data_IF_196732446236
#
_entry.id   IF_196732446236
#
_cell.length_a   1.000
_cell.length_b   1.000
_cell.length_c   1.000
_cell.angle_alpha   90.00
_cell.angle_beta   90.00
_cell.angle_gamma   90.00
#
_symmetry.space_group_name_H-M   'P 1'
#
loop_
_entity.id
_entity.type
_entity.pdbx_description
1 polymer ?
#
# COMPACT_ATOMS: atom_id res chain seq x y z
N UNK A 1 34.47 2.02 -20.48
CA UNK A 1 33.84 3.55 -19.73
C UNK A 1 34.89 4.17 -19.54
N UNK A 2 36.03 3.57 -19.32
CA UNK A 2 37.29 4.35 -19.00
C UNK A 2 37.46 5.04 -19.75
N UNK A 3 37.16 5.18 -21.15
CA UNK A 3 37.24 6.32 -22.80
C UNK A 3 36.75 7.00 -22.88
N UNK A 4 35.01 6.57 -22.35
CA UNK A 4 34.57 8.14 -22.06
C UNK A 4 34.39 8.80 -21.23
N UNK A 5 34.48 8.32 -19.96
CA UNK A 5 35.22 9.29 -18.39
C UNK A 5 36.71 9.88 -19.01
N UNK A 6 38.14 9.37 -19.83
CA UNK A 6 38.64 10.13 -20.12
C UNK A 6 38.31 11.04 -21.44
N UNK A 7 37.51 11.35 -22.25
CA UNK A 7 36.94 12.31 -22.79
C UNK A 7 36.06 13.36 -22.13
N UNK A 8 35.01 12.80 -21.75
CA UNK A 8 34.35 13.64 -20.60
C UNK A 8 35.62 14.78 -19.66
N UNK A 9 36.50 13.97 -19.38
CA UNK A 9 37.87 14.83 -18.38
C UNK A 9 38.40 15.79 -19.43
N UNK A 10 38.68 15.24 -20.54
CA UNK A 10 39.74 16.33 -21.24
C UNK A 10 38.47 17.35 -21.95
N UNK A 11 37.16 17.36 -22.01
CA UNK A 11 36.41 18.31 -22.82
C UNK A 11 35.65 18.72 -21.62
N UNK A 12 35.47 18.51 -20.08
CA UNK A 12 34.43 19.60 -19.30
C UNK A 12 35.58 20.60 -18.50
N UNK A 13 35.02 21.88 -18.31
CA UNK A 13 35.69 21.85 -17.11
C UNK A 13 35.86 21.45 -16.10
N UNK A 14 37.30 21.73 -15.32
CA UNK A 14 37.52 20.78 -14.27
C UNK A 14 36.13 20.59 -12.95
N UNK A 15 36.08 21.95 -12.88
CA UNK A 15 34.79 22.18 -12.18
C UNK A 15 33.86 21.13 -12.27
N UNK A 16 32.95 21.47 -13.51
CA UNK A 16 31.97 20.72 -14.13
C UNK A 16 32.28 18.97 -13.70
N UNK A 17 33.60 19.00 -13.98
CA UNK A 17 33.85 17.37 -14.78
C UNK A 17 33.90 16.88 -12.59
N UNK A 18 34.42 17.54 -11.51
CA UNK A 18 34.32 17.19 -10.64
C UNK A 18 32.77 16.98 -10.11
N UNK A 19 31.59 18.00 -10.24
CA UNK A 19 30.08 17.50 -10.00
C UNK A 19 30.04 16.24 -10.86
N UNK A 20 30.62 15.33 -11.50
CA UNK A 20 30.15 14.05 -12.00
C UNK A 20 30.76 13.08 -10.99
N UNK A 21 29.13 12.65 -10.78
CA UNK A 21 29.41 11.30 -8.94
C UNK A 21 29.62 9.98 -9.40
N UNK A 22 28.92 9.80 -10.60
CA UNK A 22 29.14 7.97 -11.39
C UNK A 22 28.39 8.43 -12.52
N UNK A 23 28.84 7.29 -13.42
CA UNK A 23 28.60 6.87 -15.08
C UNK A 23 28.60 5.78 -15.06
N UNK A 24 27.24 5.01 -15.43
CA UNK A 24 27.05 3.57 -15.55
C UNK A 24 26.49 3.18 -17.21
N UNK A 25 27.29 2.21 -17.32
CA UNK A 25 26.66 1.48 -19.07
C UNK A 25 24.86 0.89 -17.93
N UNK A 26 23.97 1.35 -18.28
CA UNK A 26 22.69 0.29 -18.40
C UNK A 26 22.54 -0.04 -19.59
N UNK A 27 21.96 -1.44 -19.76
CA UNK A 27 21.56 -2.43 -20.54
C UNK A 27 19.85 -2.84 -20.45
N UNK A 28 18.46 -2.11 -20.11
CA UNK A 28 17.65 -2.65 -19.91
C UNK A 28 17.20 -3.66 -21.02
N UNK A 29 16.19 -4.67 -20.74
CA UNK A 29 16.11 -5.83 -21.53
C UNK A 29 14.56 -5.38 -22.72
N UNK A 30 14.24 -4.45 -22.60
CA UNK A 30 13.02 -3.76 -23.64
C UNK A 30 13.26 -2.39 -24.46
N UNK A 31 14.43 -1.72 -23.38
CA UNK A 31 15.29 -0.36 -24.65
C UNK A 31 16.03 -0.58 -24.82
N UNK A 32 16.62 0.30 -25.72
CA UNK A 32 18.34 0.61 -26.48
C UNK A 32 19.04 0.93 -24.90
N UNK A 33 20.58 0.50 -24.83
CA UNK A 33 21.46 0.60 -24.43
C UNK A 33 21.86 2.45 -23.88
N UNK A 34 21.69 2.02 -22.93
CA UNK A 34 22.46 4.12 -22.50
C UNK A 34 23.14 4.34 -21.41
N UNK A 35 23.75 5.65 -21.43
CA UNK A 35 24.70 5.91 -20.15
C UNK A 35 24.03 6.87 -19.35
N UNK A 36 24.14 6.56 -18.24
CA UNK A 36 23.46 7.08 -16.74
C UNK A 36 24.59 7.60 -16.42
N UNK A 37 24.63 8.82 -16.08
CA UNK A 37 25.33 9.82 -15.25
C UNK A 37 24.67 10.77 -14.34
N UNK A 38 25.17 10.46 -13.23
CA UNK A 38 24.78 11.06 -11.80
C UNK A 38 25.36 12.47 -11.53
N UNK A 39 24.96 13.61 -11.63
CA UNK A 39 25.81 14.77 -11.19
C UNK A 39 25.11 15.69 -9.89
N UNK A 40 25.66 16.54 -9.87
CA UNK A 40 25.35 17.04 -8.28
C UNK A 40 24.62 18.64 -9.09
N UNK A 41 23.96 18.85 -7.68
CA UNK A 41 22.67 19.80 -8.52
C UNK A 41 22.94 20.98 -9.36
N UNK A 42 24.17 21.83 -8.47
CA UNK A 42 24.82 23.04 -8.97
C UNK A 42 25.18 22.70 -10.62
N UNK A 43 25.68 21.36 -11.08
CA UNK A 43 26.42 21.90 -12.71
C UNK A 43 25.03 20.80 -13.35
N UNK A 44 23.83 20.38 -12.87
CA UNK A 44 23.49 19.22 -13.82
C UNK A 44 22.73 19.95 -15.11
N UNK A 45 22.38 21.35 -14.72
CA UNK A 45 21.78 22.10 -15.90
C UNK A 45 22.70 22.81 -17.04
N UNK A 46 24.26 22.98 -16.22
CA UNK A 46 25.05 23.18 -17.16
C UNK A 46 25.57 22.21 -18.03
N UNK A 47 26.06 21.33 -17.50
CA UNK A 47 26.31 19.79 -18.27
C UNK A 47 25.26 19.44 -19.29
N UNK A 48 24.18 19.64 -18.84
CA UNK A 48 22.66 19.09 -19.70
C UNK A 48 22.85 20.15 -20.87
N UNK A 49 23.64 21.26 -21.15
CA UNK A 49 23.28 21.74 -22.22
C UNK A 49 24.84 21.64 -23.09
N UNK A 50 25.26 21.71 -21.96
CA UNK A 50 27.00 20.93 -22.70
C UNK A 50 27.33 20.09 -23.20
N UNK A 51 26.74 19.07 -23.17
CA UNK A 51 26.44 17.69 -23.40
C UNK A 51 25.37 17.54 -24.75
N UNK A 52 24.33 18.56 -24.99
CA UNK A 52 23.58 18.57 -25.60
C UNK A 52 23.89 19.34 -26.43
N UNK A 53 24.98 20.11 -27.18
CA UNK A 53 25.44 21.19 -27.77
C UNK A 53 26.47 20.36 -28.23
N UNK A 54 27.30 19.41 -27.37
CA UNK A 54 27.96 18.88 -28.09
C UNK A 54 27.44 17.65 -29.04
N UNK A 55 26.84 17.02 -28.45
CA UNK A 55 26.09 15.85 -29.16
C UNK A 55 25.39 16.79 -30.78
N UNK A 56 24.73 17.53 -30.41
CA UNK A 56 24.40 18.44 -31.87
C UNK A 56 25.25 19.03 -32.60
N UNK A 57 26.46 19.26 -32.03
CA UNK A 57 27.40 19.89 -33.22
C UNK A 57 28.41 18.74 -33.65
N UNK A 58 28.08 17.75 -33.57
CA UNK A 58 28.62 16.48 -33.55
C UNK A 58 30.18 16.31 -33.63
N UNK A 59 30.34 16.23 -32.59
CA UNK A 59 31.93 16.07 -32.43
C UNK A 59 32.27 14.64 -32.64
N UNK A 60 33.06 14.28 -33.28
CA UNK A 60 33.29 12.78 -34.13
C UNK A 60 33.56 11.75 -32.52
N UNK A 61 34.94 12.30 -32.46
CA UNK A 61 35.49 11.81 -31.12
C UNK A 61 34.34 11.21 -30.03
N UNK A 62 33.91 12.11 -28.93
CA UNK A 62 32.84 12.11 -28.47
C UNK A 62 31.86 11.03 -28.53
N UNK A 63 31.10 10.92 -29.63
CA UNK A 63 29.97 10.43 -30.37
C UNK A 63 30.54 8.55 -30.82
N UNK A 64 32.43 8.87 -31.08
CA UNK A 64 32.77 7.37 -31.22
C UNK A 64 32.84 6.53 -30.19
N UNK A 65 33.29 7.77 -28.67
CA UNK A 65 33.52 6.79 -27.50
C UNK A 65 32.32 6.37 -27.31
N UNK A 66 31.28 6.80 -27.07
CA UNK A 66 29.94 6.71 -26.67
C UNK A 66 29.27 5.72 -27.33
N UNK A 67 29.55 5.33 -28.37
CA UNK A 67 28.59 4.05 -29.67
C UNK A 67 29.89 2.96 -29.42
N UNK A 68 31.13 3.48 -29.37
CA UNK A 68 32.48 1.83 -29.46
C UNK A 68 31.25 1.13 -27.77
N UNK A 69 31.12 1.57 -27.15
CA UNK A 69 30.67 1.32 -25.90
C UNK A 69 29.32 0.30 -25.57
N UNK A 70 28.66 0.76 -27.22
CA UNK A 70 27.43 -0.20 -27.15
C UNK A 70 27.69 -1.35 -27.90
N UNK A 71 26.87 -2.44 -27.75
CA UNK A 71 26.80 -3.57 -28.57
C UNK A 71 26.23 -3.24 -30.34
N UNK A 72 27.06 -4.00 -31.32
CA UNK A 72 26.65 -3.99 -32.80
C UNK A 72 25.56 -3.30 -33.28
N UNK A 73 24.67 -4.36 -32.49
CA UNK A 73 23.54 -4.19 -33.33
C UNK A 73 22.43 -2.15 -32.38
N UNK A 74 22.92 -2.41 -31.96
CA UNK A 74 22.47 -0.59 -31.34
C UNK A 74 23.26 0.16 -31.43
N UNK A 75 24.50 0.23 -32.03
CA UNK A 75 25.10 1.39 -32.79
C UNK A 75 24.31 2.15 -34.12
N UNK A 76 23.85 1.41 -34.76
CA UNK A 76 23.09 2.12 -35.48
C UNK A 76 21.80 2.36 -35.54
N UNK A 77 21.15 2.32 -34.41
CA UNK A 77 19.32 2.54 -34.11
C UNK A 77 19.30 3.50 -32.90
N UNK A 78 20.54 4.21 -32.27
CA UNK A 78 20.07 5.27 -31.32
C UNK A 78 20.80 6.71 -31.57
N UNK A 79 19.91 7.57 -31.73
CA UNK A 79 20.71 8.90 -31.47
C UNK A 79 21.25 9.39 -30.52
N UNK A 80 22.66 9.59 -31.08
CA UNK A 80 23.52 10.26 -29.43
C UNK A 80 23.12 11.04 -28.51
N UNK A 81 22.03 11.53 -28.57
CA UNK A 81 21.36 11.99 -27.24
C UNK A 81 20.28 11.38 -26.47
N UNK A 82 20.16 10.37 -27.05
CA UNK A 82 18.79 9.54 -26.29
C UNK A 82 19.95 8.47 -25.60
N UNK A 83 21.37 8.27 -25.92
CA UNK A 83 21.67 7.76 -25.31
C UNK A 83 22.58 8.02 -23.73
N UNK A 84 22.07 9.27 -23.64
CA UNK A 84 22.37 9.83 -22.09
C UNK A 84 21.42 10.14 -21.18
N UNK A 85 21.45 9.81 -20.25
CA UNK A 85 20.37 9.97 -19.13
C UNK A 85 20.99 10.92 -17.96
N UNK A 86 20.70 12.24 -17.60
CA UNK A 86 22.07 13.14 -17.02
C UNK A 86 21.23 13.18 -15.66
N UNK A 87 21.45 12.25 -14.62
CA UNK A 87 20.14 12.35 -13.17
C UNK A 87 20.80 13.54 -11.87
N UNK A 88 19.87 13.89 -10.98
CA UNK A 88 20.34 14.58 -10.09
C UNK A 88 21.32 13.16 -8.94
N UNK A 89 22.49 13.35 -8.28
CA UNK A 89 23.04 12.84 -7.32
C UNK A 89 22.16 13.12 -6.04
N UNK A 90 21.97 11.74 -5.34
CA UNK A 90 21.21 12.10 -4.10
C UNK A 90 21.50 11.03 -3.37
N UNK A 91 22.37 11.22 -2.09
CA UNK A 91 22.38 10.47 -1.07
C UNK A 91 22.24 9.39 -0.29
N UNK A 92 20.81 9.37 -0.56
CA UNK A 92 20.02 8.29 0.23
C UNK A 92 20.00 7.43 -1.04
N UNK A 93 20.05 7.84 -2.28
CA UNK A 93 19.70 6.82 -3.63
C UNK A 93 20.78 5.48 -3.65
N UNK A 94 22.01 5.95 -3.12
CA UNK A 94 23.56 4.98 -3.37
C UNK A 94 24.49 4.79 -2.28
N UNK A 95 23.78 4.73 -1.14
CA UNK A 95 23.99 4.17 0.27
C UNK A 95 24.03 2.51 -0.07
N UNK A 96 25.38 2.38 0.34
CA UNK A 96 25.60 0.96 0.31
C UNK A 96 24.69 0.49 0.96
N UNK A 97 23.65 -0.54 1.09
CA UNK A 97 22.93 -1.06 1.26
C UNK A 97 23.26 -1.83 2.17
N UNK A 98 23.47 -1.33 3.70
CA UNK A 98 24.01 -2.46 5.16
C UNK A 98 22.98 -3.66 4.78
N UNK A 99 23.62 -4.69 4.27
CA UNK A 99 23.05 -6.02 4.47
C UNK A 99 21.91 -5.62 5.63
N UNK A 100 20.84 -5.86 4.84
CA UNK A 100 19.50 -5.85 5.30
C UNK A 100 19.66 -6.84 6.72
N UNK A 101 19.90 -6.57 8.34
CA UNK A 101 19.30 -7.54 8.93
C UNK A 101 19.10 -8.85 8.35
N UNK A 102 18.98 -10.37 8.33
CA UNK A 102 18.11 -11.45 8.05
C UNK A 102 17.10 -11.22 8.83
N UNK A 103 16.34 -10.50 7.95
CA UNK A 103 14.60 -10.51 8.40
C UNK A 103 14.63 -12.12 9.35
N UNK A 104 14.49 -11.81 10.87
CA UNK A 104 14.69 -13.18 11.65
C UNK A 104 13.50 -13.69 10.76
N UNK A 105 13.76 -14.87 10.05
CA UNK A 105 12.04 -15.95 9.70
C UNK A 105 11.75 -16.10 10.69
N UNK A 106 10.52 -15.79 11.51
CA UNK A 106 9.93 -15.94 12.79
C UNK A 106 9.86 -17.57 12.10
N UNK A 107 9.65 -18.30 12.47
CA UNK A 107 9.80 -19.93 11.79
C UNK A 107 8.11 -19.44 12.44
N UNK A 108 7.86 -20.42 10.28
CA UNK A 108 6.45 -20.51 10.51
C UNK A 108 5.41 -21.60 11.24
N UNK A 109 6.12 -22.30 12.34
CA UNK A 109 5.28 -22.77 13.93
C UNK A 109 4.46 -21.78 14.72
N UNK A 110 4.75 -20.42 14.21
CA UNK A 110 4.17 -20.08 15.52
C UNK A 110 3.60 -18.35 15.16
N UNK A 111 3.03 -18.54 13.81
CA UNK A 111 2.14 -17.35 12.74
C UNK A 111 0.71 -17.37 13.47
N UNK A 112 0.69 -16.50 14.75
CA UNK A 112 -0.67 -16.17 14.57
C UNK A 112 -1.50 -15.38 14.04
N UNK A 113 -2.39 -16.21 13.62
CA UNK A 113 -3.34 -15.49 12.55
C UNK A 113 -4.33 -14.07 13.04
N UNK A 114 -3.68 -13.05 13.37
CA UNK A 114 -4.34 -11.86 14.21
C UNK A 114 -4.98 -10.88 12.95
N UNK A 115 -6.10 -10.35 13.33
CA UNK A 115 -7.00 -9.57 12.50
C UNK A 115 -7.30 -8.36 13.01
N UNK A 116 -7.43 -7.04 12.20
CA UNK A 116 -7.31 -5.56 12.49
C UNK A 116 -8.44 -4.96 11.75
N UNK A 117 -8.19 -3.69 12.39
CA UNK A 117 -8.99 -2.57 11.50
C UNK A 117 -8.17 -1.67 11.53
N UNK A 118 -8.37 -0.73 10.67
CA UNK A 118 -7.39 0.66 10.69
C UNK A 118 -7.61 1.87 9.65
N UNK A 119 -8.23 3.08 10.38
CA UNK A 119 -8.37 3.94 9.55
C UNK A 119 -7.14 4.50 9.24
N UNK A 120 -6.39 4.74 8.15
CA UNK A 120 -5.35 5.17 7.65
C UNK A 120 -5.22 6.23 7.26
N UNK A 121 -6.28 7.22 7.19
CA UNK A 121 -6.29 8.69 6.82
C UNK A 121 -5.16 8.55 5.82
N UNK A 122 -5.06 8.17 4.74
CA UNK A 122 -3.99 8.34 3.57
C UNK A 122 -3.12 7.20 3.12
N UNK A 123 -2.65 6.37 2.43
CA UNK A 123 -1.86 5.01 2.04
C UNK A 123 -0.69 5.65 1.87
N UNK A 124 -0.93 6.21 0.66
CA UNK A 124 0.11 6.57 0.34
C UNK A 124 1.58 6.90 1.04
N UNK A 125 1.61 7.56 1.97
CA UNK A 125 2.51 8.15 2.78
C UNK A 125 2.90 7.24 4.36
N UNK A 126 1.98 6.20 4.59
CA UNK A 126 1.86 5.22 5.65
C UNK A 126 2.25 3.99 5.31
N UNK A 127 2.30 3.56 3.76
CA UNK A 127 2.39 2.49 3.50
C UNK A 127 3.90 1.45 4.36
N UNK A 128 4.66 1.97 4.10
CA UNK A 128 5.72 1.38 5.07
C UNK A 128 5.36 0.98 6.36
N UNK A 129 4.63 2.03 7.02
CA UNK A 129 4.63 1.85 8.80
C UNK A 129 3.33 0.67 8.60
N UNK A 130 2.38 0.51 7.58
CA UNK A 130 1.03 -0.28 7.31
C UNK A 130 2.06 -1.88 6.77
N UNK A 131 3.13 -1.47 6.75
CA UNK A 131 4.15 -2.84 5.84
C UNK A 131 4.65 -3.76 7.21
N UNK A 132 5.22 -2.75 8.42
CA UNK A 132 5.92 -2.63 9.48
C UNK A 132 5.08 -3.49 10.49
N UNK A 133 3.83 -2.91 10.97
CA UNK A 133 2.51 -3.01 11.62
C UNK A 133 2.14 -4.79 11.08
N UNK A 134 1.70 -4.90 9.55
CA UNK A 134 1.36 -6.45 9.59
C UNK A 134 2.49 -7.02 9.81
N UNK A 135 3.52 -6.66 9.49
CA UNK A 135 4.58 -8.12 9.57
C UNK A 135 4.67 -8.01 11.60
N UNK A 136 4.79 -7.19 12.11
CA UNK A 136 5.49 -7.06 13.51
C UNK A 136 4.47 -7.83 14.13
N UNK A 137 3.08 -7.76 13.90
CA UNK A 137 1.71 -7.77 14.65
C UNK A 137 1.50 -9.24 14.07
N UNK A 138 1.82 -9.72 13.09
CA UNK A 138 1.68 -11.22 12.31
C UNK A 138 -0.22 -11.05 11.77
N UNK A 139 -0.44 -9.92 11.43
CA UNK A 139 -2.07 -9.63 10.91
C UNK A 139 -2.12 -10.49 9.38
N UNK A 140 -3.13 -11.43 9.87
CA UNK A 140 -3.21 -12.34 8.48
C UNK A 140 -4.80 -11.33 7.63
N UNK A 141 -5.15 -10.94 8.33
CA UNK A 141 -6.45 -9.96 7.97
C UNK A 141 -6.51 -8.42 8.00
N UNK A 142 -6.71 -7.58 7.35
CA UNK A 142 -6.53 -6.28 7.90
C UNK A 142 -8.00 -5.35 6.66
N UNK A 143 -8.72 -4.87 7.25
CA UNK A 143 -9.63 -3.67 6.84
C UNK A 143 -8.89 -1.99 7.03
N UNK A 144 -8.74 -1.47 5.89
CA UNK A 144 -8.08 -0.34 6.06
C UNK A 144 -9.01 0.83 5.60
N UNK A 145 -9.51 2.08 6.23
CA UNK A 145 -10.68 2.59 5.66
C UNK A 145 -9.74 4.31 5.46
N UNK A 146 -10.15 5.27 4.60
CA UNK A 146 -9.56 6.28 4.32
C UNK A 146 -8.21 5.92 3.41
N UNK A 147 -8.40 5.35 2.55
CA UNK A 147 -7.26 4.83 2.06
C UNK A 147 -6.47 5.94 1.15
N UNK A 148 -7.30 7.05 0.47
CA UNK A 148 -7.56 7.80 -0.42
C UNK A 148 -6.90 7.79 -1.41
N UNK A 149 -6.57 6.31 -2.03
CA UNK A 149 -6.33 5.97 -3.13
C UNK A 149 -7.29 6.10 -4.24
N UNK A 150 -7.16 7.14 -5.69
CA UNK A 150 -8.23 6.94 -6.35
C UNK A 150 -8.16 5.38 -7.34
N UNK A 151 -9.30 5.97 -8.22
CA UNK A 151 -9.18 4.62 -9.68
C UNK A 151 -8.08 4.83 -10.42
N UNK A 152 -7.52 6.27 -10.70
CA UNK A 152 -6.36 6.63 -11.28
C UNK A 152 -4.72 6.20 -10.82
N UNK A 153 -5.14 5.67 -9.80
CA UNK A 153 -4.00 5.88 -8.90
C UNK A 153 -2.96 4.29 -8.87
N UNK A 154 -1.82 3.73 -8.86
CA UNK A 154 -1.87 2.05 -8.53
C UNK A 154 -3.00 2.15 -7.32
N UNK A 155 -3.29 0.90 -7.34
CA UNK A 155 -4.22 -0.09 -6.10
C UNK A 155 -3.45 0.04 -5.06
N UNK A 156 -3.99 -0.13 -4.02
CA UNK A 156 -3.46 -0.92 -2.64
C UNK A 156 -2.76 -1.97 -2.57
N UNK A 157 -1.52 -2.58 -3.01
CA UNK A 157 -0.93 -3.46 -3.11
C UNK A 157 0.26 -3.37 -1.99
N UNK A 158 0.12 -4.86 -1.10
CA UNK A 158 0.87 -4.92 0.16
C UNK A 158 1.79 -6.49 -0.06
N UNK A 159 2.69 -6.40 -0.10
CA UNK A 159 3.21 -7.48 -0.15
C UNK A 159 3.26 -8.80 0.42
N UNK A 160 2.30 -10.04 0.40
CA UNK A 160 2.55 -11.39 0.96
C UNK A 160 1.19 -10.74 0.90
N UNK A 161 -0.32 -10.06 0.79
CA UNK A 161 -1.58 -10.48 0.81
C UNK A 161 -2.02 -9.76 -0.44
N UNK A 162 -3.40 -10.71 -0.73
CA UNK A 162 -4.44 -10.24 -1.68
C UNK A 162 -5.57 -8.62 -1.33
N UNK A 163 -5.12 -8.18 -2.08
CA UNK A 163 -6.42 -6.46 -1.93
C UNK A 163 -7.04 -6.75 -2.38
N UNK A 164 -8.35 -6.14 -1.39
CA UNK A 164 -9.87 -6.30 -1.76
C UNK A 164 -9.94 -4.43 -1.80
N UNK A 165 -10.60 -3.67 -2.97
CA UNK A 165 -10.39 -2.60 -3.18
C UNK A 165 -11.54 -1.70 -3.79
N UNK A 166 -12.03 -0.69 -2.73
CA UNK A 166 -12.86 0.57 -3.28
C UNK A 166 -12.26 1.51 -3.12
N UNK A 167 -12.06 2.18 -4.24
CA UNK A 167 -11.78 3.52 -4.41
C UNK A 167 -12.12 4.84 -3.42
N UNK A 168 -11.17 5.74 -3.39
CA UNK A 168 -11.58 7.09 -3.40
C UNK A 168 -12.64 7.57 -4.64
N UNK A 169 -13.36 8.25 -3.83
CA UNK A 169 -14.43 8.74 -4.48
C UNK A 169 -14.61 10.31 -4.09
N UNK A 170 -16.35 11.06 -4.71
CA UNK A 170 -17.10 11.85 -3.74
C UNK A 170 -17.76 11.21 -2.68
N UNK A 171 -17.88 11.81 -2.17
CA UNK A 171 -18.16 11.15 -0.64
C UNK A 171 -17.76 10.02 -0.19
N UNK A 172 -16.93 9.59 -0.56
CA UNK A 172 -16.20 8.12 0.04
C UNK A 172 -14.50 8.17 -0.21
N UNK A 173 -13.91 7.95 0.95
CA UNK A 173 -12.32 8.19 0.72
C UNK A 173 -11.68 6.84 0.92
N UNK A 174 -12.15 6.02 0.11
CA UNK A 174 -11.61 4.53 0.21
C UNK A 174 -11.23 3.91 0.90
N UNK A 175 -11.74 1.82 0.91
CA UNK A 175 -11.50 1.35 1.68
C UNK A 175 -10.67 0.14 0.74
N UNK A 176 -9.68 -0.68 1.45
CA UNK A 176 -9.11 -1.54 1.38
C UNK A 176 -9.62 -3.12 2.47
N UNK A 177 -9.69 -3.89 2.30
CA UNK A 177 -9.60 -5.46 3.19
C UNK A 177 -8.27 -6.23 2.47
N UNK A 178 -6.93 -6.42 2.91
CA UNK A 178 -6.46 -6.65 2.78
C UNK A 178 -6.40 -8.88 3.95
N UNK A 179 -6.21 -9.08 2.83
CA UNK A 179 -5.82 -11.05 3.15
C UNK A 179 -4.27 -11.94 2.82
N UNK A 180 -4.19 -12.17 3.67
CA UNK A 180 -2.41 -12.59 3.98
C UNK A 180 -2.32 -13.89 2.55
N UNK A 181 -1.37 -13.86 1.99
CA UNK A 181 -1.91 -14.59 0.25
C UNK A 181 -1.70 -15.92 0.63
N UNK A 182 -1.15 -16.90 1.89
CA UNK A 182 -1.12 -18.19 2.28
C UNK A 182 -2.37 -18.48 2.61
N UNK A 183 -4.01 -17.69 3.04
CA UNK A 183 -5.00 -17.88 2.73
C UNK A 183 -5.50 -18.07 2.10
N UNK A 184 -6.86 -19.19 1.47
CA UNK A 184 -7.53 -18.94 0.56
C UNK A 184 -8.66 -17.94 0.68
N UNK A 185 -8.61 -17.36 -0.05
CA UNK A 185 -9.78 -15.86 -0.26
C UNK A 185 -10.79 -15.87 -1.23
N UNK A 186 -11.72 -15.41 -1.66
CA UNK A 186 -12.55 -14.72 -2.69
C UNK A 186 -13.15 -14.04 -2.14
N UNK A 187 -13.73 -12.93 -3.19
CA UNK A 187 -14.62 -11.99 -3.06
C UNK A 187 -16.23 -11.97 -3.27
N UNK A 188 -17.37 -12.42 -2.06
CA UNK A 188 -18.40 -12.83 -2.36
C UNK A 188 -19.39 -11.58 -2.72
N UNK A 189 -18.99 -10.57 -1.94
CA UNK A 189 -20.05 -9.15 -3.08
C UNK A 189 -19.44 -8.08 -2.64
N UNK A 190 -20.00 -6.95 -2.72
CA UNK A 190 -19.72 -5.34 -2.15
C UNK A 190 -20.75 -4.84 -2.51
N UNK A 191 -20.67 -3.56 -1.32
CA UNK A 191 -21.83 -2.55 -1.72
C UNK A 191 -20.76 -1.07 -1.97
N UNK A 192 -21.13 -0.64 -3.20
CA UNK A 192 -20.54 0.90 -3.37
C UNK A 192 -20.70 1.81 -1.82
N UNK A 193 -19.27 2.28 -1.37
CA UNK A 193 -19.24 3.09 -0.29
C UNK A 193 -19.63 2.78 0.48
N UNK A 194 -19.87 1.20 1.50
CA UNK A 194 -20.29 0.47 2.45
C UNK A 194 -19.48 -0.35 2.87
N UNK A 195 -19.70 -1.61 2.00
CA UNK A 195 -18.50 -2.66 2.44
C UNK A 195 -17.91 -3.53 1.34
N UNK A 196 -16.94 -4.54 1.46
CA UNK A 196 -16.32 -5.27 0.80
C UNK A 196 -16.57 -6.78 1.55
N UNK A 197 -17.10 -8.06 0.74
CA UNK A 197 -17.25 -8.80 1.74
C UNK A 197 -16.40 -10.28 0.41
N UNK A 198 -16.14 -10.79 1.82
CA UNK A 198 -14.71 -11.61 1.55
C UNK A 198 -14.83 -12.76 2.35
N UNK A 199 -14.92 -14.01 1.49
CA UNK A 199 -14.89 -15.15 2.73
C UNK A 199 -13.20 -15.73 2.75
N UNK A 200 -12.81 -16.09 3.96
CA UNK A 200 -11.52 -16.67 3.81
C UNK A 200 -11.42 -17.91 4.56
N UNK A 201 -10.63 -18.89 4.18
CA UNK A 201 -10.93 -20.32 4.72
C UNK A 201 -9.08 -20.56 4.76
N UNK A 202 -9.27 -21.56 5.93
CA UNK A 202 -7.50 -21.73 6.68
C UNK A 202 -6.98 -21.22 7.94
N UNK A 203 -7.81 -20.39 8.14
CA UNK A 203 -8.06 -19.39 9.94
C UNK A 203 -8.02 -21.18 10.56
N UNK A 204 -6.45 -21.38 11.32
CA UNK A 204 -7.05 -22.16 12.64
C UNK A 204 -7.79 -22.21 13.38
N UNK A 205 -8.30 -23.21 13.76
CA UNK A 205 -9.57 -24.00 14.65
C UNK A 205 -10.78 -23.44 13.72
N UNK A 206 -10.92 -23.13 12.76
CA UNK A 206 -12.37 -22.73 11.97
C UNK A 206 -11.97 -23.91 10.95
N UNK A 207 -13.27 -24.63 11.01
CA UNK A 207 -12.94 -25.66 10.11
C UNK A 207 -14.06 -25.02 8.46
N UNK A 208 -14.87 -24.07 8.84
CA UNK A 208 -15.69 -23.22 7.49
C UNK A 208 -15.19 -21.81 7.34
N UNK A 209 -15.38 -21.69 6.64
CA UNK A 209 -14.97 -20.35 5.77
C UNK A 209 -15.68 -19.12 5.96
N UNK A 210 -14.72 -18.04 7.20
CA UNK A 210 -15.19 -16.86 8.08
C UNK A 210 -15.54 -16.00 6.43
N UNK A 211 -16.67 -15.48 7.14
CA UNK A 211 -17.23 -13.89 6.62
C UNK A 211 -16.56 -12.82 6.98
N UNK A 212 -15.65 -12.21 6.18
CA UNK A 212 -15.08 -11.56 6.43
C UNK A 212 -15.95 -9.99 6.08
N UNK A 213 -16.11 -8.97 6.33
CA UNK A 213 -16.57 -7.83 5.80
C UNK A 213 -15.90 -6.71 6.27
N UNK A 214 -15.43 -5.89 5.41
CA UNK A 214 -14.97 -4.34 6.32
C UNK A 214 -16.27 -3.44 5.44
N UNK A 215 -16.46 -2.35 6.70
CA UNK A 215 -16.76 -1.66 6.85
C UNK A 215 -16.50 -0.34 6.84
N UNK A 216 -17.22 0.82 6.17
CA UNK A 216 -17.07 1.95 6.26
C UNK A 216 -18.16 2.83 6.06
N UNK A 217 -18.47 3.35 7.45
CA UNK A 217 -19.50 4.13 7.22
C UNK A 217 -19.54 5.63 7.57
N UNK A 218 -20.34 6.49 6.93
CA UNK A 218 -20.03 7.84 6.81
C UNK A 218 -19.89 8.26 8.29
N UNK A 219 -19.25 9.56 8.00
CA UNK A 219 -18.75 10.27 9.58
C UNK A 219 -19.91 11.82 9.08
N UNK A 220 -20.05 12.67 10.57
CA UNK A 220 -20.65 13.61 10.34
C UNK A 220 -21.91 13.89 10.79
N UNK A 221 -22.86 14.88 11.43
CA UNK A 221 -23.91 14.50 12.11
C UNK A 221 -25.06 15.03 10.65
N UNK A 222 -24.65 15.36 9.67
CA UNK A 222 -25.51 15.39 8.44
C UNK A 222 -25.61 14.05 7.95
N UNK A 223 -25.25 13.13 8.23
CA UNK A 223 -25.48 11.91 7.51
C UNK A 223 -25.76 10.72 8.12
N UNK A 224 -26.40 11.18 9.79
CA UNK A 224 -26.96 10.39 10.59
C UNK A 224 -28.27 9.79 10.02
N UNK A 225 -28.72 10.41 9.17
CA UNK A 225 -30.00 9.38 8.24
C UNK A 225 -29.26 7.97 7.46
N UNK A 226 -28.52 8.68 6.45
CA UNK A 226 -27.63 7.69 5.76
C UNK A 226 -27.36 6.78 6.33
N UNK A 227 -26.48 7.00 7.38
CA UNK A 227 -25.53 5.70 8.21
C UNK A 227 -26.84 5.48 9.13
N UNK A 228 -27.69 5.30 9.04
CA UNK A 228 -28.69 4.24 9.85
C UNK A 228 -29.55 3.40 8.80
N UNK A 229 -29.65 4.34 7.67
CA UNK A 229 -29.79 3.43 6.31
C UNK A 229 -29.01 2.09 5.77
N UNK A 230 -27.69 2.83 5.85
CA UNK A 230 -26.43 2.12 5.60
C UNK A 230 -26.10 0.86 6.47
N UNK A 231 -26.29 0.91 7.76
CA UNK A 231 -26.42 0.33 9.00
C UNK A 231 -27.15 -0.84 8.45
N UNK A 232 -28.73 -0.86 8.30
CA UNK A 232 -29.59 -1.47 8.09
C UNK A 232 -29.41 -2.43 7.11
N UNK A 233 -28.69 -2.34 5.78
CA UNK A 233 -28.13 -2.88 4.58
C UNK A 233 -26.96 -3.39 5.43
N UNK A 234 -26.48 -3.65 6.25
CA UNK A 234 -25.24 -4.34 7.20
C UNK A 234 -25.99 -5.40 7.65
N UNK A 235 -27.03 -5.21 8.38
CA UNK A 235 -28.18 -6.10 9.71
C UNK A 235 -29.17 -7.27 8.00
N UNK A 236 -29.07 -6.48 7.09
CA UNK A 236 -29.74 -7.47 6.13
C UNK A 236 -28.97 -8.70 5.20
N UNK A 237 -27.50 -7.80 5.40
CA UNK A 237 -26.72 -8.68 4.81
C UNK A 237 -26.27 -10.14 5.68
N UNK A 238 -26.36 -9.58 6.96
CA UNK A 238 -25.82 -10.50 7.84
C UNK A 238 -27.11 -11.73 7.89
N UNK A 239 -28.10 -11.36 8.11
CA UNK A 239 -29.68 -12.02 8.20
C UNK A 239 -29.12 -12.84 6.89
N UNK A 240 -29.34 -12.13 5.69
CA UNK A 240 -29.08 -13.36 4.48
C UNK A 240 -28.19 -14.08 4.51
N UNK A 241 -26.27 -13.51 5.26
CA UNK A 241 -25.54 -15.15 5.42
C UNK A 241 -26.07 -15.67 6.73
N UNK A 242 -26.69 -15.65 7.16
CA UNK A 242 -27.33 -16.75 8.32
C UNK A 242 -28.03 -17.49 8.04
N UNK A 243 -29.51 -16.71 7.50
CA UNK A 243 -30.40 -17.96 6.36
C UNK A 243 -29.73 -18.86 5.94
N UNK A 244 -28.85 -18.44 5.10
CA UNK A 244 -28.06 -19.60 4.44
C UNK A 244 -27.56 -20.93 5.09
N UNK A 245 -26.77 -20.08 6.23
CA UNK A 245 -25.57 -20.94 6.77
C UNK A 245 -25.43 -20.61 8.08
N UNK A 246 -26.36 -21.57 8.60
CA UNK A 246 -27.06 -20.89 10.07
C UNK A 246 -25.77 -21.44 10.69
N UNK A 247 -25.09 -20.39 12.14
CA UNK A 247 -23.81 -20.46 12.49
C UNK A 247 -22.43 -20.04 12.00
N UNK A 248 -22.61 -19.63 10.81
CA UNK A 248 -21.33 -19.11 10.13
C UNK A 248 -20.83 -17.98 11.00
N UNK A 249 -19.54 -17.81 10.73
CA UNK A 249 -18.86 -17.65 11.51
C UNK A 249 -18.24 -16.21 10.86
N UNK A 250 -18.83 -15.37 10.94
CA UNK A 250 -19.21 -13.81 10.73
C UNK A 250 -18.66 -12.57 11.54
N UNK A 251 -17.37 -11.76 10.74
CA UNK A 251 -16.70 -10.43 11.36
C UNK A 251 -16.92 -9.62 10.57
N UNK A 252 -17.37 -8.27 10.80
CA UNK A 252 -17.23 -7.10 10.40
C UNK A 252 -16.26 -6.17 11.08
N UNK A 253 -15.35 -5.94 9.95
CA UNK A 253 -13.99 -5.08 10.46
C UNK A 253 -14.40 -3.86 10.19
N UNK A 254 -14.32 -2.51 10.92
CA UNK A 254 -14.19 -1.09 10.04
C UNK A 254 -14.12 -0.02 10.95
N UNK A 255 -14.28 1.35 10.46
CA UNK A 255 -14.89 2.33 11.12
C UNK A 255 -16.77 2.35 10.39
N UNK A 256 -17.14 2.39 11.93
CA UNK A 256 -18.08 2.28 12.03
C UNK A 256 -19.22 4.22 12.23
N UNK A 257 -18.12 5.13 12.48
CA UNK A 257 -18.74 6.47 13.17
C UNK A 257 -19.97 6.07 14.28
N UNK A 258 -19.69 5.52 15.28
CA UNK A 258 -20.66 5.15 16.07
C UNK A 258 -19.88 4.83 17.17
N UNK A 259 -20.34 5.48 18.37
CA UNK A 259 -19.63 4.62 19.82
C UNK A 259 -19.78 3.58 20.33
N UNK A 260 -19.11 2.69 21.23
CA UNK A 260 -19.68 1.25 21.34
C UNK A 260 -21.11 1.37 21.98
N UNK A 261 -21.52 1.96 22.62
CA UNK A 261 -22.55 1.93 23.18
C UNK A 261 -24.07 2.22 22.21
N UNK A 262 -23.87 3.11 21.52
CA UNK A 262 -24.75 3.78 20.21
C UNK A 262 -25.08 2.50 18.91
N UNK A 263 -23.76 2.04 18.95
CA UNK A 263 -23.70 0.60 17.48
C UNK A 263 -23.94 -1.02 18.76
N UNK A 264 -23.83 -0.52 20.19
CA UNK A 264 -24.41 -1.98 20.85
C UNK A 264 -26.10 -2.13 21.13
N UNK A 265 -26.77 -0.53 21.17
CA UNK A 265 -27.85 -0.63 20.87
C UNK A 265 -28.36 -1.15 19.86
N UNK A 266 -27.85 -0.35 18.64
CA UNK A 266 -28.34 -0.27 17.29
C UNK A 266 -28.37 -2.33 16.81
N UNK A 267 -27.11 -2.45 17.45
CA UNK A 267 -27.19 -4.08 16.55
C UNK A 267 -28.78 -4.98 17.24
N UNK A 268 -29.22 -4.51 18.14
CA UNK A 268 -30.19 -5.39 18.92
C UNK A 268 -29.34 -7.36 18.73
N UNK A 269 -28.85 -6.95 20.17
CA UNK A 269 -28.08 -8.64 19.84
C UNK A 269 -28.90 -9.84 19.72
N UNK A 270 -30.21 -10.31 20.67
CA UNK A 270 -30.83 -10.92 20.97
C UNK A 270 -31.82 -11.18 19.33
N UNK A 271 -31.69 -10.21 19.15
CA UNK A 271 -32.65 -10.72 16.99
C UNK A 271 -31.68 -10.50 16.04
N UNK A 272 -30.65 -9.66 16.25
CA UNK A 272 -29.40 -10.26 14.64
C UNK A 272 -28.31 -11.18 14.77
N UNK A 273 -28.23 -11.34 16.19
CA UNK A 273 -27.07 -12.73 16.83
C UNK A 273 -25.50 -11.67 16.60
N UNK A 274 -25.62 -10.39 16.04
CA UNK A 274 -24.12 -9.84 16.44
C UNK A 274 -23.96 -9.35 17.56
N UNK A 275 -23.04 -8.97 17.92
CA UNK A 275 -22.49 -8.20 18.96
C UNK A 275 -20.79 -7.30 18.76
N UNK A 276 -21.02 -5.93 19.43
CA UNK A 276 -19.28 -5.58 19.13
C UNK A 276 -18.37 -6.34 20.10
N UNK A 277 -17.18 -6.67 20.02
CA UNK A 277 -16.74 -7.24 20.12
C UNK A 277 -15.46 -6.75 21.09
N UNK A 278 -15.89 -6.65 22.77
CA UNK A 278 -15.31 -5.67 23.47
C UNK A 278 -13.91 -5.44 23.66
N UNK A 279 -13.55 -4.38 23.25
CA UNK A 279 -11.59 -4.81 23.85
C UNK A 279 -11.23 -4.71 24.46
N UNK A 280 -9.96 -4.80 24.97
CA UNK A 280 -9.06 -5.05 25.95
C UNK A 280 -7.85 -4.06 26.15
N UNK A 281 -8.08 -3.07 26.82
CA UNK A 281 -7.03 -2.16 27.12
C UNK A 281 -8.26 -0.65 27.17
N UNK A 282 -7.79 0.13 25.93
CA UNK A 282 -8.41 1.77 25.82
C UNK A 282 -9.67 1.55 24.75
N UNK A 283 -10.68 1.89 24.53
CA UNK A 283 -11.86 1.43 23.62
C UNK A 283 -11.26 2.33 22.88
N UNK A 284 -10.83 4.00 22.68
CA UNK A 284 -10.41 4.88 21.78
C UNK A 284 -10.17 4.82 21.02
N UNK A 285 -10.08 4.69 19.42
CA UNK A 285 -10.04 4.48 18.04
C UNK A 285 -9.74 5.67 17.65
N UNK A 286 -10.45 7.46 17.74
CA UNK A 286 -10.03 8.35 16.89
C UNK A 286 -9.67 9.24 18.13
N UNK A 287 -8.55 9.93 17.84
CA UNK A 287 -7.64 11.20 18.61
C UNK A 287 -7.70 12.46 17.71
N UNK A 288 -8.83 13.26 17.56
CA UNK A 288 -9.21 14.29 16.94
C UNK A 288 -7.98 15.92 17.26
N UNK A 289 -7.00 16.21 16.40
CA UNK A 289 -6.61 17.54 17.12
C UNK A 289 -6.83 18.43 18.14
N UNK A 290 -8.62 18.12 17.96
CA UNK A 290 -9.35 19.39 18.64
C UNK A 290 -10.63 18.42 18.57
N UNK A 291 -11.14 18.46 20.17
CA UNK A 291 -12.30 17.92 20.83
C UNK A 291 -12.04 16.97 21.48
N UNK A 292 -13.12 15.74 21.67
CA UNK A 292 -12.73 14.76 22.32
C UNK A 292 -12.49 13.38 21.29
N UNK A 293 -11.44 12.48 22.00
CA UNK A 293 -11.42 10.91 21.47
C UNK A 293 -12.76 10.42 21.61
N UNK A 294 -12.81 9.47 20.50
CA UNK A 294 -14.01 8.28 20.35
C UNK A 294 -13.10 7.18 20.00
N UNK A 295 -14.25 6.18 20.44
CA UNK A 295 -14.24 4.68 20.06
C UNK A 295 -15.02 4.84 18.61
N UNK A 296 -14.50 4.86 17.56
CA UNK A 296 -15.40 4.97 16.18
C UNK A 296 -14.99 3.35 15.26
N UNK A 297 -14.16 2.86 15.42
CA UNK A 297 -13.68 1.86 15.01
C UNK A 297 -13.93 0.10 15.67
N UNK A 298 -14.42 -0.29 15.23
CA UNK A 298 -15.10 -1.48 16.06
C UNK A 298 -14.88 -3.09 15.23
N UNK A 299 -15.24 -3.62 15.97
CA UNK A 299 -15.01 -5.35 15.66
C UNK A 299 -16.58 -5.60 16.02
N UNK A 300 -17.73 -6.38 14.97
CA UNK A 300 -18.62 -6.85 15.30
C UNK A 300 -18.58 -8.13 14.80
N UNK A 301 -18.76 -8.92 15.38
CA UNK A 301 -19.26 -10.88 15.59
C UNK A 301 -20.52 -11.47 15.22
N UNK A 302 -20.55 -12.20 14.90
CA UNK A 302 -21.67 -13.24 15.04
C UNK A 302 -21.10 -14.15 16.11
N UNK A 303 -22.22 -15.00 16.76
CA UNK A 303 -22.43 -16.06 17.23
C UNK A 303 -21.26 -16.87 17.52
N UNK A 304 -21.21 -17.54 16.11
CA UNK A 304 -20.45 -18.42 15.25
C UNK A 304 -18.81 -18.20 15.58
N UNK A 305 -18.57 -17.15 15.23
CA UNK A 305 -16.96 -16.27 15.47
C UNK A 305 -16.75 -15.68 16.89
N UNK A 306 -17.73 -16.15 18.23
CA UNK A 306 -17.36 -15.55 19.14
C UNK A 306 -16.77 -16.91 19.84
N UNK A 307 -16.03 -16.76 20.83
CA UNK A 307 -15.13 -17.43 21.26
C UNK A 307 -13.79 -18.00 20.84
N UNK A 308 -13.35 -17.73 19.11
CA UNK A 308 -12.83 -18.13 18.15
C UNK A 308 -11.79 -16.76 18.38
N UNK A 309 -11.67 -15.74 18.34
CA UNK A 309 -11.17 -15.08 18.77
C UNK A 309 -10.66 -14.47 19.53
N UNK A 310 -9.06 -13.83 20.22
CA UNK A 310 -8.88 -13.08 21.16
C UNK A 310 -9.46 -11.96 20.86
N UNK A 311 -10.20 -11.19 22.14
CA UNK A 311 -10.29 -9.63 22.16
C UNK A 311 -9.47 -8.77 21.44
N UNK A 312 -9.87 -7.77 21.34
CA UNK A 312 -9.25 -6.85 20.35
C UNK A 312 -8.51 -5.92 21.44
N UNK A 313 -6.76 -5.77 20.68
CA UNK A 313 -6.40 -4.64 21.26
C UNK A 313 -6.30 -3.75 20.96
N UNK A 314 -6.47 -2.31 21.44
CA UNK A 314 -6.39 -0.89 21.04
C UNK A 314 -5.25 -0.26 21.93
#
# INVERSE_FOLDING_TARGET
MTDVWNELKSFLNPEVFQGIKSLKKVQPKNRPPRLDMQVTRDIASGLKRTIRAMTQLRTPKFTRAARELMDEGARWRTRPLSLWRIDLWKDWRDRPTIARPPVIAVPQSRWRHHIATLNVNGFARKRLDVIELLTKEQISICALQETLVSSRAFPVQMPGYVSYTQHWGEGFRGQTLLVKSDLSSYEVGREARLYIHVKVSGLPRITQPVHVIAVYLPSGGEYRGLRTELFHKLLALNKKILDATPGAPVIFLGDWNMNQAELEQKLQTPLTGLQVYKPVGSALSRFPTRGLSRDIDHMVVSAGMNGILRRPRV
#
